data_IF_901893921036
#
_entry.id   IF_901893921036
#
_cell.length_a   1.000
_cell.length_b   1.000
_cell.length_c   1.000
_cell.angle_alpha   90.00
_cell.angle_beta   90.00
_cell.angle_gamma   90.00
#
_symmetry.space_group_name_H-M   'P 1'
#
loop_
_entity.id
_entity.type
_entity.pdbx_description
1 polymer ?
#
# COMPACT_ATOMS: atom_id res chain seq x y z
N UNK A 1 33.97 32.45 3.25
CA UNK A 1 33.73 31.61 2.24
C UNK A 1 34.04 29.79 2.19
N UNK A 2 32.69 29.09 2.69
CA UNK A 2 32.31 27.74 2.19
C UNK A 2 31.05 28.00 1.66
N UNK A 3 30.99 28.30 0.32
CA UNK A 3 30.11 27.58 -0.58
C UNK A 3 30.05 26.28 -0.24
N UNK A 4 29.49 25.20 -0.53
CA UNK A 4 28.52 24.30 -1.13
C UNK A 4 27.17 23.76 -0.30
N UNK A 5 25.73 23.89 -1.21
CA UNK A 5 25.45 23.79 -2.55
C UNK A 5 24.60 22.63 -2.10
N UNK A 6 23.51 22.77 -1.18
CA UNK A 6 22.57 21.75 -1.45
C UNK A 6 22.00 21.55 -3.00
N UNK A 7 22.24 20.86 -3.83
CA UNK A 7 21.90 20.70 -5.18
C UNK A 7 20.53 20.09 -4.65
N UNK A 8 19.05 20.05 -5.80
CA UNK A 8 17.96 19.87 -6.30
C UNK A 8 17.18 18.17 -5.44
N UNK A 9 16.16 18.54 -4.49
CA UNK A 9 15.57 17.16 -4.60
C UNK A 9 14.71 17.06 -6.54
N UNK A 10 15.08 16.89 -7.61
CA UNK A 10 14.63 16.56 -8.63
C UNK A 10 13.71 15.10 -8.04
N UNK A 11 12.76 15.55 -7.69
CA UNK A 11 11.18 15.13 -8.07
C UNK A 11 11.43 14.21 -9.27
N UNK A 12 11.08 12.86 -9.37
CA UNK A 12 11.65 12.08 -10.61
C UNK A 12 10.56 11.96 -11.82
N UNK A 13 10.40 13.14 -12.96
CA UNK A 13 8.95 13.06 -13.80
C UNK A 13 9.79 12.21 -14.88
N UNK A 14 9.51 11.50 -14.65
CA UNK A 14 9.20 10.54 -15.78
C UNK A 14 8.41 10.74 -16.94
N UNK A 15 8.57 11.18 -18.04
CA UNK A 15 7.63 11.82 -18.77
C UNK A 15 8.06 10.39 -19.73
N UNK A 16 7.30 9.40 -19.45
CA UNK A 16 7.33 8.38 -20.37
C UNK A 16 5.82 8.44 -21.02
N UNK A 17 5.50 9.46 -22.45
CA UNK A 17 4.52 9.05 -22.83
C UNK A 17 3.90 7.48 -23.49
N UNK A 18 3.67 6.66 -22.49
CA UNK A 18 2.96 5.69 -23.24
C UNK A 18 1.52 5.51 -22.98
N UNK A 19 1.07 4.83 -23.61
CA UNK A 19 -0.42 5.61 -23.51
C UNK A 19 -1.64 4.00 -22.65
N UNK A 20 -0.43 4.00 -21.88
CA UNK A 20 -0.91 2.74 -20.57
C UNK A 20 -2.75 3.98 -19.74
N UNK A 21 -3.47 3.06 -19.57
CA UNK A 21 -4.68 3.24 -18.99
C UNK A 21 -4.50 4.31 -17.49
N UNK A 22 -3.18 4.25 -16.79
CA UNK A 22 -2.64 4.51 -15.88
C UNK A 22 -1.23 5.08 -16.04
N UNK A 23 -1.13 6.50 -15.48
CA UNK A 23 0.01 7.24 -15.76
C UNK A 23 1.53 7.01 -14.29
N UNK A 24 2.38 7.08 -14.53
CA UNK A 24 3.61 6.83 -13.37
C UNK A 24 3.09 7.50 -12.37
N UNK A 25 2.54 8.56 -12.49
CA UNK A 25 2.63 9.52 -11.28
C UNK A 25 0.70 9.12 -10.11
N UNK A 26 0.11 8.28 -11.05
CA UNK A 26 -1.19 7.93 -10.50
C UNK A 26 -0.66 6.44 -9.69
N UNK A 27 0.29 5.74 -10.75
CA UNK A 27 0.40 4.19 -10.01
C UNK A 27 1.21 4.57 -8.77
N UNK A 28 2.29 5.40 -8.73
CA UNK A 28 2.91 5.60 -7.85
C UNK A 28 2.39 6.29 -6.42
N UNK A 29 0.83 7.00 -6.50
CA UNK A 29 0.43 7.80 -6.07
C UNK A 29 -0.52 6.44 -5.11
N UNK A 30 -0.51 5.75 -5.78
CA UNK A 30 -1.59 4.52 -4.98
C UNK A 30 -1.21 3.33 -4.65
N UNK A 31 0.19 3.20 -4.64
CA UNK A 31 1.29 1.89 -4.71
C UNK A 31 1.10 1.74 -3.49
N UNK A 32 1.04 1.93 -2.21
CA UNK A 32 1.12 1.73 -0.75
C UNK A 32 -0.60 1.33 -0.62
N UNK A 33 -1.21 1.73 -1.03
CA UNK A 33 -2.94 1.13 -1.26
C UNK A 33 -3.37 -0.40 -2.27
N UNK A 34 -2.72 -0.32 -3.15
CA UNK A 34 -2.32 -1.22 -3.73
C UNK A 34 -1.36 -2.65 -3.42
N UNK A 35 -0.49 -2.47 -2.69
CA UNK A 35 0.24 -3.46 -1.52
C UNK A 35 -0.39 -3.87 -0.52
N UNK A 36 -1.34 -2.80 -0.04
CA UNK A 36 -1.96 -3.31 1.20
C UNK A 36 -3.18 -3.95 0.97
N UNK A 37 -3.75 -4.17 -0.25
CA UNK A 37 -5.22 -4.73 -1.16
C UNK A 37 -6.16 -3.75 -0.86
N UNK A 38 -6.30 -2.37 -0.69
CA UNK A 38 -7.13 -1.30 -0.12
C UNK A 38 -7.86 -1.08 -0.76
N UNK A 39 -7.29 -1.60 -2.42
CA UNK A 39 -8.16 -0.75 -3.93
C UNK A 39 -8.81 -1.49 -4.27
N UNK A 40 -10.22 -1.32 -5.00
CA UNK A 40 -10.75 -1.91 -5.69
C UNK A 40 -9.75 -3.26 -6.56
N UNK A 41 -10.82 -4.25 -7.36
CA UNK A 41 -10.16 -5.25 -8.31
C UNK A 41 -10.02 -4.51 -9.95
N UNK A 42 -10.61 -3.36 -10.19
CA UNK A 42 -10.51 -2.61 -11.40
C UNK A 42 -9.20 -2.36 -11.55
N UNK A 43 -9.12 -1.00 -10.46
CA UNK A 43 -7.86 -0.10 -10.42
C UNK A 43 -6.36 -0.85 -9.94
N UNK A 44 -6.84 -2.29 -9.70
CA UNK A 44 -6.13 -3.04 -9.02
C UNK A 44 -5.37 -3.66 -10.36
N UNK A 45 -6.28 -4.21 -11.44
CA UNK A 45 -5.78 -4.57 -12.36
C UNK A 45 -5.05 -3.50 -13.28
N UNK A 46 -5.79 -1.88 -13.47
CA UNK A 46 -4.74 -1.57 -14.44
C UNK A 46 -3.68 -0.50 -13.45
N UNK A 47 -2.88 -1.15 -11.98
CA UNK A 47 -1.64 -0.87 -11.87
C UNK A 47 -1.17 -1.93 -11.86
N UNK A 48 -1.65 -3.07 -11.79
CA UNK A 48 -0.75 -4.44 -12.44
C UNK A 48 -0.15 -4.49 -13.20
N UNK A 49 -1.18 -3.82 -14.55
CA UNK A 49 -0.34 -3.97 -16.08
C UNK A 49 0.50 -2.74 -16.45
N UNK A 50 0.32 -1.43 -15.54
CA UNK A 50 1.03 -0.69 -15.10
C UNK A 50 2.61 -0.79 -15.14
N UNK A 51 2.69 -1.53 -13.75
CA UNK A 51 3.78 -2.22 -13.56
C UNK A 51 4.53 -3.39 -13.77
N UNK A 52 3.74 -4.20 -14.75
CA UNK A 52 4.27 -4.81 -15.75
C UNK A 52 4.94 -4.69 -17.08
N UNK A 53 4.58 -2.83 -17.48
CA UNK A 53 5.11 -2.37 -18.95
C UNK A 53 6.01 -1.41 -18.30
N UNK A 54 5.96 -1.50 -17.25
CA UNK A 54 7.45 -0.16 -16.40
C UNK A 54 7.73 -0.40 -15.49
N UNK A 55 9.44 -0.73 -16.27
CA UNK A 55 10.79 -1.27 -15.29
C UNK A 55 10.78 -0.18 -14.07
N UNK A 56 10.90 0.81 -14.19
CA UNK A 56 10.79 2.26 -13.01
C UNK A 56 9.90 2.16 -12.12
N UNK A 57 8.89 2.26 -12.35
CA UNK A 57 7.27 1.66 -11.20
C UNK A 57 7.49 0.82 -10.64
N UNK A 58 8.15 -0.45 -11.12
CA UNK A 58 8.18 -1.81 -10.66
C UNK A 58 9.14 -2.12 -9.87
N UNK A 59 10.29 -1.49 -10.16
CA UNK A 59 11.68 -1.32 -8.71
C UNK A 59 11.05 -0.49 -8.05
N UNK A 60 10.16 0.80 -7.73
CA UNK A 60 9.50 1.35 -6.70
C UNK A 60 8.70 0.53 -5.94
N UNK A 61 7.86 -0.66 -6.89
CA UNK A 61 6.98 -1.16 -5.93
C UNK A 61 8.10 -2.36 -5.54
N UNK A 62 8.96 -2.66 -5.67
CA UNK A 62 10.03 -4.12 -5.38
C UNK A 62 10.66 -3.15 -3.88
N UNK A 63 10.71 -1.75 -3.72
CA UNK A 63 11.29 -1.22 -2.62
C UNK A 63 10.45 -0.85 -2.14
N UNK A 64 9.33 -0.99 -2.06
CA UNK A 64 8.13 -0.97 -0.97
C UNK A 64 7.76 -1.55 -0.30
N UNK A 65 6.98 -2.90 -1.01
CA UNK A 65 7.16 -4.04 -0.90
C UNK A 65 8.21 -4.80 -0.04
N UNK A 66 9.33 -4.80 -0.01
CA UNK A 66 10.62 -5.25 0.61
C UNK A 66 10.34 -4.19 2.32
N UNK A 67 9.96 -2.96 1.62
CA UNK A 67 10.10 -1.69 3.28
C UNK A 67 8.90 -2.63 4.10
N UNK A 68 8.28 -3.02 3.57
CA UNK A 68 6.62 -3.62 4.14
C UNK A 68 6.91 -5.02 5.07
N UNK A 69 8.02 -5.90 4.08
CA UNK A 69 7.93 -6.68 4.67
C UNK A 69 9.28 -6.81 5.97
N UNK A 70 9.63 -5.72 5.47
CA UNK A 70 10.94 -5.42 7.23
C UNK A 70 10.15 -5.07 8.13
N UNK A 71 9.68 -4.22 7.91
CA UNK A 71 8.68 -3.22 9.18
C UNK A 71 7.80 -4.35 9.69
N UNK A 72 7.26 -5.21 9.12
CA UNK A 72 6.06 -6.57 9.39
C UNK A 72 6.90 -7.86 10.16
N UNK A 73 8.50 -7.67 9.68
CA UNK A 73 9.58 -8.78 10.54
C UNK A 73 9.77 -7.90 11.65
N UNK A 74 9.78 -6.54 12.19
CA UNK A 74 10.66 -5.93 13.22
C UNK A 74 9.57 -5.33 14.56
N UNK A 75 8.32 -5.20 13.46
CA UNK A 75 7.05 -4.83 14.22
C UNK A 75 6.11 -6.11 14.95
N UNK A 76 6.69 -7.40 15.65
CA UNK A 76 5.73 -8.74 15.96
C UNK A 76 5.25 -8.54 17.53
N UNK A 77 4.71 -7.32 17.91
CA UNK A 77 3.75 -7.15 18.77
C UNK A 77 2.59 -8.07 19.19
N UNK A 78 2.87 -9.25 20.43
CA UNK A 78 1.63 -9.85 20.12
C UNK A 78 0.23 -8.83 21.27
N UNK A 79 -1.10 -8.88 20.06
CA UNK A 79 -2.03 -8.36 21.39
C UNK A 79 -2.49 -9.17 22.64
N UNK A 80 -2.47 -7.94 23.45
CA UNK A 80 -2.73 -8.54 24.88
C UNK A 80 -4.16 -9.76 25.08
N UNK A 81 -3.72 -10.24 25.75
CA UNK A 81 -5.05 -11.55 25.67
C UNK A 81 -6.19 -11.04 26.12
N UNK A 82 -6.35 -10.07 27.27
CA UNK A 82 -7.33 -9.36 27.19
C UNK A 82 -8.20 -8.89 26.15
N UNK A 83 -7.31 -8.50 25.23
CA UNK A 83 -8.10 -7.62 24.07
C UNK A 83 -9.21 -8.84 22.98
N UNK A 84 -7.94 -10.07 23.14
CA UNK A 84 -9.13 -11.01 22.33
C UNK A 84 -9.79 -11.29 23.24
N UNK A 85 -10.50 -11.14 24.18
CA UNK A 85 -11.34 -12.18 24.95
C UNK A 85 -12.56 -11.41 24.68
N UNK A 86 -12.51 -10.17 24.64
CA UNK A 86 -13.18 -8.66 24.90
C UNK A 86 -13.81 -8.92 23.48
N UNK A 87 -12.62 -8.53 22.05
CA UNK A 87 -13.11 -8.98 20.65
C UNK A 87 -14.07 -9.54 20.52
N UNK A 88 -13.67 -11.60 20.97
CA UNK A 88 -14.29 -12.30 20.84
C UNK A 88 -16.02 -12.15 21.38
N UNK A 89 -16.00 -11.60 22.64
CA UNK A 89 -17.57 -11.56 23.23
C UNK A 89 -18.54 -10.35 22.36
N UNK A 90 -17.58 -9.55 22.01
CA UNK A 90 -18.42 -8.18 21.46
C UNK A 90 -18.80 -9.25 20.07
N UNK A 91 -18.16 -9.64 18.87
CA UNK A 91 -18.26 -10.23 18.17
C UNK A 91 -19.59 -11.28 18.34
N UNK A 92 -19.84 -12.33 19.25
CA UNK A 92 -20.34 -12.81 19.79
C UNK A 92 -21.89 -12.57 20.13
N UNK A 93 -21.58 -11.17 21.08
CA UNK A 93 -22.59 -10.38 21.15
C UNK A 93 -23.83 -9.57 19.63
N UNK A 94 -22.50 -9.23 19.11
CA UNK A 94 -23.16 -8.75 17.33
C UNK A 94 -23.69 -9.88 16.50
N UNK A 95 -23.17 -10.81 16.43
CA UNK A 95 -23.63 -11.88 15.80
C UNK A 95 -24.97 -12.33 15.99
N UNK A 96 -25.30 -12.44 17.50
CA UNK A 96 -26.89 -12.99 17.58
C UNK A 96 -27.46 -11.23 17.39
N UNK A 97 -27.31 -9.97 17.41
CA UNK A 97 -28.32 -9.19 17.42
C UNK A 97 -28.67 -9.44 16.14
N UNK A 98 -27.30 -9.63 14.61
CA UNK A 98 -28.04 -9.35 13.42
C UNK A 98 -28.83 -10.99 12.81
N UNK A 99 -28.69 -12.07 13.71
CA UNK A 99 -29.26 -13.02 13.48
C UNK A 99 -31.02 -12.86 14.15
N UNK A 100 -31.26 -11.97 14.95
CA UNK A 100 -32.71 -11.63 15.91
C UNK A 100 -33.17 -10.65 14.94
N UNK A 101 -32.44 -10.22 13.94
CA UNK A 101 -32.92 -9.03 13.26
C UNK A 101 -34.13 -9.23 12.04
N UNK A 102 -33.88 -10.81 11.76
CA UNK A 102 -34.36 -11.31 10.82
C UNK A 102 -35.71 -11.85 11.18
#
# INVERSE_FOLDING_TARGET
>A
MTSTGAGPDAGHTHDDGSEHEVDCGEALARLFEFIDAEIDELEGDRIRRHLADCEPCLSEYDVADHLKKLVRRSCTEVAPTELHVRIRQQLTVLRAQVQTAD
#
